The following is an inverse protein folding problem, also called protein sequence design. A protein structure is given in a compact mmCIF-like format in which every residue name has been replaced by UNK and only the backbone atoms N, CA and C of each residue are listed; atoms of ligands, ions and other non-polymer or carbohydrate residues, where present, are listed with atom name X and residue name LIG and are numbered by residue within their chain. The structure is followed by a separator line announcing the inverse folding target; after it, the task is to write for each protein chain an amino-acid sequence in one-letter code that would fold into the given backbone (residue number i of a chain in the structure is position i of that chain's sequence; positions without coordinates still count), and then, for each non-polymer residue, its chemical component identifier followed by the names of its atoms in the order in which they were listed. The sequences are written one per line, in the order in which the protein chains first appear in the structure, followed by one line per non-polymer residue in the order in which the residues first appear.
data_IF_944524851142
#
_entry.id   IF_944524851142
#
_cell.length_a   1.000
_cell.length_b   1.000
_cell.length_c   1.000
_cell.angle_alpha   90.00
_cell.angle_beta   90.00
_cell.angle_gamma   90.00
#
_symmetry.space_group_name_H-M   'P 1'
#
loop_
_entity.id
_entity.type
_entity.pdbx_description
1 polymer ?
2 non-polymer ?
3 non-polymer ?
4 non-polymer ?
5 water ?
#
# COMPACT_ATOMS: atom_id res chain seq x y z
N UNK A 10 -11.94 -8.75 12.46
CA UNK A 10 -10.51 -9.08 12.43
C UNK A 10 -9.85 -9.00 11.06
N UNK A 11 -8.77 -8.21 10.99
CA UNK A 11 -7.84 -8.23 9.87
C UNK A 11 -7.08 -9.55 9.94
N UNK A 12 -6.94 -10.33 8.84
CA UNK A 12 -6.28 -11.64 8.98
C UNK A 12 -4.78 -11.54 9.31
N UNK A 13 -4.31 -12.53 10.08
CA UNK A 13 -2.89 -12.74 10.33
C UNK A 13 -2.25 -13.14 9.00
N UNK A 14 -0.94 -12.98 8.85
CA UNK A 14 -0.30 -13.39 7.60
C UNK A 14 -0.29 -14.91 7.45
N UNK A 15 -0.24 -15.41 6.20
CA UNK A 15 -0.19 -16.86 5.92
C UNK A 15 1.23 -17.44 5.93
N UNK A 16 2.24 -16.60 6.03
CA UNK A 16 3.60 -17.07 5.84
C UNK A 16 4.23 -17.55 7.13
N UNK A 17 5.46 -18.09 7.06
CA UNK A 17 6.10 -18.66 8.27
C UNK A 17 6.59 -17.66 9.32
N UNK A 18 6.78 -16.38 8.96
CA UNK A 18 7.40 -15.40 9.85
C UNK A 18 6.33 -14.73 10.74
N UNK A 19 6.63 -14.54 12.02
CA UNK A 19 5.95 -13.54 12.86
C UNK A 19 6.16 -12.11 12.28
N UNK A 20 5.19 -11.23 12.55
CA UNK A 20 5.18 -9.88 11.98
C UNK A 20 5.27 -8.78 13.05
N UNK A 21 6.22 -7.85 12.87
CA UNK A 21 6.38 -6.65 13.68
C UNK A 21 5.88 -5.44 12.96
N UNK A 22 5.55 -4.35 13.68
CA UNK A 22 5.17 -3.10 13.00
C UNK A 22 5.70 -1.90 13.73
N UNK A 23 6.15 -0.87 12.99
CA UNK A 23 6.49 0.41 13.64
C UNK A 23 6.21 1.54 12.66
N UNK A 24 6.33 2.79 13.11
CA UNK A 24 6.16 3.94 12.21
C UNK A 24 7.46 4.68 12.08
N UNK A 25 7.74 5.25 10.91
CA UNK A 25 8.96 6.07 10.73
C UNK A 25 8.64 7.38 10.05
N UNK A 26 9.10 8.49 10.62
CA UNK A 26 8.95 9.79 10.01
C UNK A 26 10.31 10.47 9.99
N UNK A 27 10.84 10.69 8.79
CA UNK A 27 12.12 11.36 8.60
C UNK A 27 12.23 12.06 7.25
N UNK A 28 12.51 13.40 7.17
CA UNK A 28 12.54 14.32 8.31
C UNK A 28 11.11 14.57 8.85
N UNK A 29 11.00 15.48 9.83
CA UNK A 29 9.75 15.79 10.52
C UNK A 29 8.81 16.71 9.70
N UNK A 30 9.29 17.28 8.57
CA UNK A 30 8.51 18.29 7.82
C UNK A 30 7.48 17.64 6.87
N UNK A 31 6.62 18.46 6.26
CA UNK A 31 5.68 18.01 5.25
C UNK A 31 6.39 17.48 3.93
N UNK A 32 7.71 17.72 3.76
CA UNK A 32 8.49 17.21 2.62
C UNK A 32 9.28 15.96 2.98
N UNK A 33 9.23 15.58 4.25
CA UNK A 33 9.87 14.35 4.72
C UNK A 33 9.10 13.11 4.37
N UNK A 34 9.68 11.95 4.73
CA UNK A 34 9.02 10.66 4.52
C UNK A 34 8.27 10.26 5.79
N UNK A 35 7.00 9.83 5.61
CA UNK A 35 6.23 9.18 6.65
C UNK A 35 5.79 7.81 6.14
N UNK A 36 6.17 6.74 6.86
CA UNK A 36 5.76 5.40 6.47
C UNK A 36 5.44 4.53 7.70
N UNK A 37 4.57 3.52 7.50
CA UNK A 37 4.35 2.44 8.43
C UNK A 37 5.15 1.24 7.93
N UNK A 38 5.99 0.70 8.81
CA UNK A 38 6.84 -0.42 8.43
C UNK A 38 6.29 -1.77 8.97
N UNK A 39 6.11 -2.76 8.08
CA UNK A 39 5.81 -4.15 8.46
C UNK A 39 7.04 -4.99 8.15
N UNK A 40 7.41 -5.87 9.07
CA UNK A 40 8.71 -6.54 8.94
C UNK A 40 8.69 -7.92 9.64
N UNK A 41 9.53 -8.90 9.21
CA UNK A 41 9.63 -10.15 9.96
C UNK A 41 10.14 -9.87 11.36
N UNK A 42 9.44 -10.36 12.39
CA UNK A 42 9.85 -10.05 13.77
C UNK A 42 10.46 -11.25 14.49
N UNK A 43 11.41 -10.94 15.40
CA UNK A 43 12.07 -11.88 16.30
C UNK A 43 11.02 -12.46 17.26
N UNK A 44 10.12 -11.61 17.78
CA UNK A 44 9.22 -11.93 18.88
C UNK A 44 7.75 -11.80 18.51
N UNK A 45 6.92 -12.54 19.23
CA UNK A 45 5.51 -12.64 18.94
C UNK A 45 4.64 -12.41 20.18
N UNK A 46 5.24 -11.83 21.27
CA UNK A 46 4.49 -11.55 22.49
C UNK A 46 4.31 -10.03 22.76
N UNK A 47 4.41 -9.22 21.72
CA UNK A 47 4.14 -7.81 21.86
C UNK A 47 2.65 -7.51 21.76
N UNK A 48 2.24 -6.31 22.22
CA UNK A 48 0.90 -5.75 21.96
C UNK A 48 0.68 -5.69 20.47
N UNK A 49 -0.54 -5.98 20.00
CA UNK A 49 -0.93 -5.76 18.61
C UNK A 49 -0.90 -4.26 18.28
N UNK A 50 -0.91 -3.92 16.97
CA UNK A 50 -0.73 -2.56 16.47
C UNK A 50 -2.10 -1.89 16.36
N UNK A 51 -2.24 -0.68 16.93
CA UNK A 51 -3.43 0.15 16.82
C UNK A 51 -3.63 0.56 15.34
N UNK A 52 -4.82 0.27 14.81
CA UNK A 52 -5.12 0.29 13.37
C UNK A 52 -5.21 1.71 12.84
N UNK A 53 -6.01 2.55 13.49
CA UNK A 53 -6.15 3.95 13.13
C UNK A 53 -5.74 4.69 14.42
N UNK A 54 -4.51 5.20 14.47
CA UNK A 54 -3.95 5.62 15.76
C UNK A 54 -4.24 7.03 16.26
N UNK A 55 -5.01 7.85 15.53
CA UNK A 55 -5.28 9.24 16.01
C UNK A 55 -6.67 9.65 15.63
N UNK A 56 -7.36 10.36 16.55
CA UNK A 56 -8.71 10.87 16.31
C UNK A 56 -8.85 11.63 14.95
N UNK A 57 -7.82 12.36 14.52
CA UNK A 57 -7.85 13.21 13.32
C UNK A 57 -7.96 12.39 12.03
N UNK A 58 -7.44 11.14 12.04
CA UNK A 58 -7.74 10.22 10.94
C UNK A 58 -9.25 9.96 10.79
N UNK A 59 -9.96 9.72 11.89
CA UNK A 59 -11.41 9.57 11.88
C UNK A 59 -12.16 10.81 11.38
N UNK A 60 -11.70 12.03 11.79
CA UNK A 60 -12.19 13.31 11.27
C UNK A 60 -12.00 13.39 9.75
N UNK A 61 -10.77 13.17 9.29
CA UNK A 61 -10.47 13.01 7.86
C UNK A 61 -11.34 12.02 7.11
N UNK A 62 -11.48 10.79 7.65
CA UNK A 62 -12.34 9.77 7.02
C UNK A 62 -13.78 10.27 6.93
N UNK A 63 -14.29 10.94 7.98
CA UNK A 63 -15.65 11.47 7.97
C UNK A 63 -15.84 12.50 6.87
N UNK A 64 -14.89 13.48 6.75
CA UNK A 64 -14.86 14.46 5.67
C UNK A 64 -14.84 13.78 4.29
N UNK A 65 -14.03 12.70 4.12
CA UNK A 65 -13.94 12.01 2.83
C UNK A 65 -15.26 11.28 2.50
N UNK A 66 -15.96 10.79 3.53
CA UNK A 66 -17.21 10.06 3.29
C UNK A 66 -18.44 10.98 3.02
N UNK A 67 -18.26 12.29 3.20
CA UNK A 67 -19.32 13.28 3.01
C UNK A 67 -20.29 13.41 4.18
N UNK A 68 -19.84 13.06 5.38
CA UNK A 68 -20.60 13.22 6.62
C UNK A 68 -20.00 14.37 7.46
N UNK A 69 -20.64 14.69 8.59
CA UNK A 69 -20.20 15.71 9.54
C UNK A 69 -19.05 15.17 10.37
N UNK A 70 -18.06 16.02 10.72
CA UNK A 70 -16.86 15.60 11.48
C UNK A 70 -17.20 14.93 12.83
N UNK A 71 -18.47 15.05 13.29
CA UNK A 71 -18.98 14.39 14.49
C UNK A 71 -19.37 12.92 14.26
N UNK A 72 -19.72 12.54 13.01
CA UNK A 72 -19.78 11.13 12.58
C UNK A 72 -18.38 10.52 12.76
N UNK A 73 -17.34 11.34 12.56
CA UNK A 73 -15.95 11.01 12.88
C UNK A 73 -15.77 10.50 14.30
N UNK A 74 -16.39 11.17 15.28
CA UNK A 74 -16.38 10.76 16.68
C UNK A 74 -17.12 9.45 16.93
N UNK A 75 -18.22 9.18 16.20
CA UNK A 75 -18.94 7.89 16.28
C UNK A 75 -18.03 6.77 15.67
N UNK A 76 -17.45 6.99 14.48
CA UNK A 76 -16.44 6.04 13.95
C UNK A 76 -15.28 5.79 14.92
N UNK A 77 -14.78 6.83 15.58
CA UNK A 77 -13.72 6.73 16.58
C UNK A 77 -14.18 5.89 17.79
N UNK A 78 -15.41 6.13 18.31
CA UNK A 78 -16.01 5.30 19.35
C UNK A 78 -16.10 3.81 18.95
N UNK A 79 -16.50 3.53 17.71
CA UNK A 79 -16.63 2.15 17.20
C UNK A 79 -15.29 1.47 16.85
N UNK A 80 -14.32 2.23 16.31
CA UNK A 80 -13.13 1.63 15.70
C UNK A 80 -11.80 2.07 16.32
N UNK A 81 -11.84 3.06 17.24
CA UNK A 81 -10.65 3.72 17.79
C UNK A 81 -9.75 2.83 18.62
N UNK A 82 -10.24 1.68 19.08
CA UNK A 82 -9.41 0.75 19.86
C UNK A 82 -9.07 -0.52 19.04
N UNK A 83 -9.56 -0.61 17.77
CA UNK A 83 -9.28 -1.75 16.88
C UNK A 83 -7.76 -1.93 16.62
N UNK A 84 -7.29 -3.17 16.72
CA UNK A 84 -5.89 -3.47 16.40
C UNK A 84 -5.79 -4.27 15.11
N UNK A 85 -4.58 -4.46 14.62
CA UNK A 85 -4.24 -5.27 13.47
C UNK A 85 -3.13 -6.24 13.95
N UNK A 86 -3.13 -7.53 13.52
CA UNK A 86 -2.22 -8.51 14.16
C UNK A 86 -0.74 -8.44 13.70
N UNK A 87 -0.06 -7.38 14.16
CA UNK A 87 1.39 -7.18 14.04
C UNK A 87 1.89 -6.71 15.39
N UNK A 88 3.00 -7.30 15.82
CA UNK A 88 3.67 -6.98 17.09
C UNK A 88 4.25 -5.60 17.03
N UNK A 89 3.67 -4.66 17.80
CA UNK A 89 4.07 -3.25 17.77
C UNK A 89 5.49 -3.10 18.33
N UNK A 90 6.40 -2.48 17.54
CA UNK A 90 7.80 -2.24 17.95
C UNK A 90 8.60 -3.50 18.27
N UNK A 91 8.15 -4.66 17.78
CA UNK A 91 8.89 -5.90 17.99
C UNK A 91 10.32 -5.78 17.40
N UNK A 92 11.36 -6.40 17.96
CA UNK A 92 12.64 -6.46 17.23
C UNK A 92 12.50 -7.15 15.86
N UNK A 93 13.22 -6.65 14.86
CA UNK A 93 13.37 -7.29 13.55
C UNK A 93 13.99 -8.68 13.71
N UNK A 94 13.51 -9.66 12.94
CA UNK A 94 14.11 -10.98 12.93
C UNK A 94 15.53 -10.85 12.32
N UNK A 95 16.60 -11.16 13.10
CA UNK A 95 17.97 -10.97 12.58
C UNK A 95 18.40 -12.08 11.62
N UNK A 96 19.56 -11.87 10.99
CA UNK A 96 20.34 -12.88 10.28
C UNK A 96 19.88 -13.21 8.87
N UNK A 97 19.10 -12.32 8.25
CA UNK A 97 18.63 -12.48 6.88
C UNK A 97 18.42 -11.13 6.20
N UNK A 98 18.79 -11.03 4.89
CA UNK A 98 18.43 -9.85 4.08
C UNK A 98 17.04 -10.05 3.47
N UNK A 99 16.17 -9.04 3.61
CA UNK A 99 14.78 -9.11 3.19
C UNK A 99 14.53 -8.25 1.93
N UNK A 100 13.78 -8.76 0.95
CA UNK A 100 13.34 -7.89 -0.14
C UNK A 100 12.42 -6.79 0.41
N UNK A 101 12.37 -5.65 -0.31
CA UNK A 101 11.57 -4.50 0.11
C UNK A 101 10.44 -4.20 -0.85
N UNK A 102 9.24 -3.98 -0.29
CA UNK A 102 8.07 -3.47 -1.00
C UNK A 102 7.80 -2.05 -0.49
N UNK A 103 7.70 -1.09 -1.42
CA UNK A 103 7.13 0.21 -1.08
C UNK A 103 5.64 0.16 -1.51
N UNK A 104 4.75 0.50 -0.58
CA UNK A 104 3.30 0.39 -0.78
C UNK A 104 2.63 1.78 -0.80
N UNK A 105 1.75 2.04 -1.81
CA UNK A 105 1.06 3.31 -2.00
C UNK A 105 -0.46 3.22 -1.85
N UNK A 106 -0.99 4.03 -0.92
CA UNK A 106 -2.41 3.96 -0.55
C UNK A 106 -3.31 4.67 -1.54
N UNK A 107 -4.61 4.35 -1.47
CA UNK A 107 -5.62 5.00 -2.33
C UNK A 107 -6.05 6.37 -1.85
N UNK A 108 -6.90 7.04 -2.68
CA UNK A 108 -7.53 8.30 -2.34
C UNK A 108 -8.41 8.11 -1.10
N UNK A 109 -8.32 9.02 -0.14
CA UNK A 109 -9.09 8.95 1.10
C UNK A 109 -8.50 7.99 2.13
N UNK A 110 -7.38 7.32 1.79
CA UNK A 110 -6.75 6.36 2.72
C UNK A 110 -5.58 7.01 3.39
N UNK A 111 -4.66 6.23 3.97
CA UNK A 111 -3.45 6.69 4.64
C UNK A 111 -2.63 5.44 4.93
N UNK A 112 -1.48 5.56 5.58
CA UNK A 112 -0.49 4.45 5.65
C UNK A 112 -0.98 3.15 6.32
N UNK A 113 -1.97 3.21 7.24
CA UNK A 113 -2.24 2.08 8.15
C UNK A 113 -3.33 1.15 7.59
N UNK A 114 -3.97 1.52 6.46
CA UNK A 114 -5.22 0.89 6.02
C UNK A 114 -5.05 -0.28 5.07
N UNK A 115 -3.82 -0.71 4.88
CA UNK A 115 -3.55 -1.86 4.01
C UNK A 115 -2.67 -2.85 4.78
N UNK A 116 -2.97 -3.03 6.07
CA UNK A 116 -2.23 -3.99 6.94
C UNK A 116 -2.51 -5.44 6.56
N UNK A 117 -3.72 -5.79 6.03
CA UNK A 117 -3.89 -7.23 5.66
C UNK A 117 -2.80 -7.62 4.63
N UNK A 118 -2.60 -6.76 3.62
CA UNK A 118 -1.51 -6.86 2.63
C UNK A 118 -0.09 -6.80 3.24
N UNK A 119 0.21 -5.73 3.98
CA UNK A 119 1.54 -5.52 4.58
C UNK A 119 1.97 -6.62 5.54
N UNK A 120 1.04 -7.06 6.41
CA UNK A 120 1.28 -8.18 7.35
C UNK A 120 1.51 -9.47 6.59
N UNK A 121 0.70 -9.72 5.52
CA UNK A 121 0.91 -10.96 4.77
C UNK A 121 2.25 -11.02 4.06
N UNK A 122 2.62 -9.91 3.35
CA UNK A 122 3.96 -9.81 2.73
C UNK A 122 5.06 -10.03 3.79
N UNK A 123 4.94 -9.35 4.95
CA UNK A 123 5.97 -9.47 5.99
C UNK A 123 6.08 -10.90 6.52
N UNK A 124 4.93 -11.61 6.64
CA UNK A 124 4.95 -13.01 7.10
C UNK A 124 5.65 -13.98 6.14
N UNK A 125 5.82 -13.59 4.86
CA UNK A 125 6.58 -14.37 3.87
C UNK A 125 8.02 -13.87 3.71
N UNK A 126 8.46 -12.93 4.57
CA UNK A 126 9.85 -12.50 4.58
C UNK A 126 10.17 -11.21 3.83
N UNK A 127 9.17 -10.33 3.64
CA UNK A 127 9.35 -8.99 3.07
C UNK A 127 9.44 -7.94 4.16
N UNK A 128 10.19 -6.85 3.90
CA UNK A 128 9.95 -5.62 4.66
C UNK A 128 9.03 -4.78 3.78
N UNK A 129 8.00 -4.16 4.39
CA UNK A 129 7.00 -3.38 3.67
C UNK A 129 7.01 -1.98 4.20
N UNK A 130 7.16 -0.99 3.31
CA UNK A 130 7.13 0.42 3.66
C UNK A 130 5.88 1.01 3.07
N UNK A 131 4.84 1.14 3.92
CA UNK A 131 3.58 1.72 3.48
C UNK A 131 3.69 3.22 3.73
N UNK A 132 3.84 3.97 2.63
CA UNK A 132 4.00 5.41 2.68
C UNK A 132 2.71 6.11 3.04
N UNK A 133 2.82 7.24 3.73
CA UNK A 133 1.67 8.10 3.87
C UNK A 133 1.92 9.32 2.97
N UNK A 134 1.01 9.58 2.04
CA UNK A 134 1.24 10.63 1.07
C UNK A 134 0.86 12.01 1.64
N UNK A 135 1.64 13.07 1.27
CA UNK A 135 1.41 14.46 1.70
C UNK A 135 0.87 15.33 0.54
N UNK A 136 0.28 14.67 -0.45
CA UNK A 136 -0.24 15.33 -1.66
C UNK A 136 -1.69 15.79 -1.48
N UNK A 137 -2.24 15.70 -0.25
CA UNK A 137 -3.65 15.95 0.07
C UNK A 137 -4.60 14.91 -0.60
N UNK A 138 -4.07 13.70 -0.93
CA UNK A 138 -4.91 12.58 -1.36
C UNK A 138 -5.25 11.70 -0.16
N UNK A 139 -4.44 11.79 0.93
CA UNK A 139 -4.78 11.06 2.17
C UNK A 139 -6.01 11.73 2.83
N UNK A 140 -6.89 10.91 3.46
CA UNK A 140 -7.99 11.42 4.28
C UNK A 140 -7.45 12.45 5.28
N UNK A 141 -6.37 12.07 5.98
CA UNK A 141 -5.61 12.97 6.85
C UNK A 141 -4.19 12.46 6.83
N UNK A 142 -3.25 13.37 7.12
CA UNK A 142 -1.88 13.06 7.45
C UNK A 142 -1.31 14.14 8.40
N UNK A 143 -0.13 13.90 9.00
CA UNK A 143 0.43 14.95 9.82
C UNK A 143 1.89 15.06 9.66
N UNK A 144 2.46 16.16 10.17
CA UNK A 144 3.89 16.43 10.10
C UNK A 144 4.13 17.51 11.16
N UNK A 145 5.37 18.03 11.25
CA UNK A 145 5.73 19.05 12.25
C UNK A 145 6.27 20.28 11.54
N UNK A 146 5.84 21.47 11.97
CA UNK A 146 6.20 22.73 11.31
C UNK A 146 7.70 23.03 11.41
N UNK A 147 8.32 22.57 12.50
CA UNK A 147 9.77 22.78 12.67
C UNK A 147 10.30 21.84 13.74
N UNK A 148 11.57 22.01 14.14
CA UNK A 148 12.22 21.09 15.06
C UNK A 148 11.59 21.16 16.46
N UNK A 149 11.29 22.39 16.94
CA UNK A 149 10.64 22.62 18.23
C UNK A 149 9.32 21.87 18.31
N UNK A 150 8.45 22.06 17.28
CA UNK A 150 7.17 21.36 17.17
C UNK A 150 7.35 19.82 17.24
N UNK A 151 8.30 19.25 16.47
CA UNK A 151 8.54 17.80 16.48
C UNK A 151 8.85 17.26 17.90
N UNK A 152 9.78 17.93 18.60
CA UNK A 152 10.22 17.64 19.98
C UNK A 152 9.08 17.48 20.98
N UNK A 153 8.19 18.48 21.03
CA UNK A 153 7.05 18.47 21.94
C UNK A 153 5.87 17.70 21.37
N UNK A 154 5.99 17.20 20.13
CA UNK A 154 4.93 16.43 19.49
C UNK A 154 3.68 17.27 19.17
N UNK A 155 3.90 18.56 18.82
CA UNK A 155 2.81 19.41 18.33
C UNK A 155 2.58 19.15 16.82
N UNK A 156 1.58 18.33 16.51
CA UNK A 156 1.29 17.87 15.14
C UNK A 156 0.56 18.95 14.31
N UNK A 157 0.94 19.10 13.04
CA UNK A 157 0.15 19.87 12.09
C UNK A 157 -0.53 18.86 11.18
N UNK A 158 -1.84 18.94 11.10
CA UNK A 158 -2.62 18.01 10.31
C UNK A 158 -2.91 18.58 8.94
N UNK A 159 -2.92 17.73 7.93
CA UNK A 159 -3.22 18.11 6.55
C UNK A 159 -4.34 17.16 6.09
N UNK A 160 -5.45 17.74 5.63
CA UNK A 160 -6.66 17.01 5.30
C UNK A 160 -6.86 16.89 3.80
N UNK A 161 -7.62 15.90 3.35
CA UNK A 161 -7.97 15.67 1.94
C UNK A 161 -8.45 16.94 1.25
N UNK A 162 -7.97 17.18 0.03
CA UNK A 162 -8.42 18.29 -0.82
C UNK A 162 -9.49 17.80 -1.78
N UNK A 163 -10.65 18.49 -1.76
CA UNK A 163 -11.71 18.23 -2.74
C UNK A 163 -11.54 19.12 -3.96
N UNK A 164 -11.72 18.55 -5.15
CA UNK A 164 -11.44 19.26 -6.37
C UNK A 164 -12.70 19.70 -7.04
N UNK A 165 -12.64 20.86 -7.69
CA UNK A 165 -13.57 21.28 -8.70
C UNK A 165 -13.30 20.45 -9.96
N UNK A 166 -14.32 20.18 -10.79
CA UNK A 166 -14.22 19.39 -12.02
C UNK A 166 -13.12 19.86 -12.95
N UNK A 167 -12.95 21.18 -13.09
CA UNK A 167 -11.91 21.86 -13.87
C UNK A 167 -10.50 21.61 -13.35
N UNK A 168 -10.36 21.29 -12.05
CA UNK A 168 -9.05 20.98 -11.43
C UNK A 168 -8.65 19.52 -11.59
N UNK A 169 -9.58 18.63 -11.99
CA UNK A 169 -9.36 17.17 -11.93
C UNK A 169 -8.12 16.72 -12.67
N UNK A 170 -8.04 16.96 -14.00
CA UNK A 170 -6.93 16.46 -14.83
C UNK A 170 -5.58 16.91 -14.29
N UNK A 171 -5.40 18.24 -14.19
CA UNK A 171 -4.18 18.86 -13.73
C UNK A 171 -3.79 18.45 -12.27
N UNK A 172 -4.70 18.52 -11.29
CA UNK A 172 -4.31 18.27 -9.90
C UNK A 172 -4.07 16.78 -9.62
N UNK A 173 -4.88 15.86 -10.20
CA UNK A 173 -4.59 14.41 -10.08
C UNK A 173 -3.23 14.06 -10.61
N UNK A 174 -2.79 14.71 -11.70
CA UNK A 174 -1.48 14.45 -12.27
C UNK A 174 -0.34 15.02 -11.36
N UNK A 175 -0.45 16.26 -10.85
CA UNK A 175 0.54 16.82 -9.89
C UNK A 175 0.65 15.89 -8.68
N UNK A 176 -0.48 15.36 -8.22
CA UNK A 176 -0.53 14.45 -7.09
C UNK A 176 0.19 13.12 -7.38
N UNK A 177 -0.09 12.47 -8.54
CA UNK A 177 0.55 11.18 -8.84
C UNK A 177 2.10 11.37 -8.98
N UNK A 178 2.51 12.55 -9.50
CA UNK A 178 3.93 12.84 -9.61
C UNK A 178 4.56 13.10 -8.22
N UNK A 179 3.89 13.86 -7.34
CA UNK A 179 4.37 13.93 -5.95
C UNK A 179 4.44 12.55 -5.23
N UNK A 180 3.42 11.74 -5.41
CA UNK A 180 3.35 10.38 -4.86
C UNK A 180 4.55 9.52 -5.32
N UNK A 181 4.87 9.54 -6.65
CA UNK A 181 6.03 8.80 -7.15
C UNK A 181 7.30 9.29 -6.46
N UNK A 182 7.48 10.62 -6.34
CA UNK A 182 8.65 11.20 -5.68
C UNK A 182 8.73 10.72 -4.22
N UNK A 183 7.57 10.66 -3.55
CA UNK A 183 7.47 10.19 -2.17
C UNK A 183 7.81 8.74 -2.05
N UNK A 184 7.47 7.93 -3.07
CA UNK A 184 7.90 6.53 -3.11
C UNK A 184 9.40 6.40 -3.26
N UNK A 185 10.00 7.18 -4.16
CA UNK A 185 11.45 7.17 -4.37
C UNK A 185 12.20 7.63 -3.13
N UNK A 186 11.66 8.67 -2.49
CA UNK A 186 12.30 9.26 -1.31
C UNK A 186 12.22 8.25 -0.13
N UNK A 187 11.11 7.53 -0.01
CA UNK A 187 10.95 6.45 1.00
C UNK A 187 11.94 5.34 0.75
N UNK A 188 12.09 4.86 -0.54
CA UNK A 188 13.16 3.91 -0.92
C UNK A 188 14.56 4.38 -0.47
N UNK A 189 14.93 5.64 -0.80
CA UNK A 189 16.24 6.15 -0.47
C UNK A 189 16.46 6.19 1.08
N UNK A 190 15.42 6.59 1.85
CA UNK A 190 15.50 6.59 3.31
C UNK A 190 15.84 5.18 3.82
N UNK A 191 15.07 4.15 3.39
CA UNK A 191 15.30 2.78 3.83
C UNK A 191 16.69 2.29 3.42
N UNK A 192 17.09 2.57 2.18
CA UNK A 192 18.41 2.12 1.70
C UNK A 192 19.55 2.79 2.48
N UNK A 193 19.38 4.08 2.88
CA UNK A 193 20.36 4.78 3.71
C UNK A 193 20.41 4.22 5.11
N UNK A 194 19.23 3.86 5.69
CA UNK A 194 19.17 3.17 6.98
C UNK A 194 19.84 1.77 6.87
N UNK A 195 19.60 1.04 5.75
CA UNK A 195 20.30 -0.22 5.50
C UNK A 195 21.82 0.03 5.43
N UNK A 196 22.24 1.09 4.70
CA UNK A 196 23.64 1.51 4.52
C UNK A 196 24.21 2.30 5.70
N UNK A 197 23.49 2.26 6.83
CA UNK A 197 23.97 2.59 8.17
C UNK A 197 23.85 4.04 8.63
N UNK A 198 23.26 4.93 7.81
CA UNK A 198 23.09 6.35 8.11
C UNK A 198 22.29 6.53 9.42
N UNK A 199 22.83 7.34 10.36
CA UNK A 199 22.05 7.68 11.55
C UNK A 199 20.82 8.50 11.17
N UNK A 200 19.67 8.05 11.61
CA UNK A 200 18.40 8.69 11.31
C UNK A 200 17.71 8.83 12.65
N UNK A 201 17.38 10.06 13.05
CA UNK A 201 16.56 10.28 14.24
C UNK A 201 15.09 10.33 13.82
N UNK A 202 14.33 9.28 14.14
CA UNK A 202 12.89 9.21 13.92
C UNK A 202 12.22 10.43 14.56
N UNK A 203 11.40 11.22 13.82
CA UNK A 203 10.65 12.39 14.36
C UNK A 203 9.62 11.93 15.38
N UNK A 204 9.27 10.62 15.34
CA UNK A 204 8.34 10.00 16.28
C UNK A 204 9.19 9.31 17.34
N UNK A 205 8.84 9.50 18.60
CA UNK A 205 9.60 8.88 19.67
C UNK A 205 9.02 7.50 19.88
N UNK A 206 9.55 6.49 19.17
CA UNK A 206 9.07 5.09 19.26
C UNK A 206 10.18 4.17 19.72
N UNK A 207 9.82 3.14 20.48
CA UNK A 207 10.80 2.25 21.11
C UNK A 207 11.20 1.14 20.14
N UNK A 208 11.64 1.56 18.96
CA UNK A 208 12.15 0.72 17.88
C UNK A 208 13.39 1.40 17.36
N UNK A 209 14.55 0.80 17.60
CA UNK A 209 15.82 1.33 17.13
C UNK A 209 16.05 1.02 15.65
N UNK A 210 16.16 2.09 14.81
CA UNK A 210 16.31 1.93 13.36
C UNK A 210 17.64 1.29 13.00
N UNK A 211 18.59 1.28 13.94
CA UNK A 211 19.89 0.60 13.76
C UNK A 211 19.76 -0.92 13.48
N UNK A 212 18.66 -1.53 13.91
CA UNK A 212 18.28 -2.93 13.57
C UNK A 212 18.15 -3.18 12.08
N UNK A 213 17.76 -2.15 11.31
CA UNK A 213 17.58 -2.28 9.88
C UNK A 213 18.92 -2.22 9.09
N UNK A 214 20.04 -1.96 9.79
CA UNK A 214 21.37 -1.98 9.16
C UNK A 214 21.60 -3.40 8.65
N UNK A 215 22.01 -3.50 7.37
CA UNK A 215 22.36 -4.76 6.68
C UNK A 215 21.20 -5.74 6.62
N UNK A 216 19.97 -5.20 6.57
CA UNK A 216 18.78 -6.04 6.63
C UNK A 216 18.02 -6.11 5.29
N UNK A 217 18.35 -5.25 4.31
CA UNK A 217 17.58 -5.14 3.05
C UNK A 217 18.34 -5.87 1.93
N UNK A 218 17.63 -6.68 1.14
CA UNK A 218 18.19 -7.25 -0.09
C UNK A 218 18.11 -6.13 -1.09
N UNK A 219 19.21 -5.40 -1.24
CA UNK A 219 19.14 -4.02 -1.74
C UNK A 219 18.71 -3.89 -3.21
N UNK A 220 18.82 -4.97 -3.99
CA UNK A 220 18.36 -5.02 -5.37
C UNK A 220 16.96 -5.62 -5.52
N UNK A 221 16.37 -6.19 -4.44
CA UNK A 221 15.09 -6.85 -4.55
C UNK A 221 14.01 -5.90 -4.07
N UNK A 222 13.70 -4.94 -4.93
CA UNK A 222 12.79 -3.83 -4.59
C UNK A 222 11.56 -3.83 -5.51
N UNK A 223 10.36 -3.75 -4.92
CA UNK A 223 9.15 -3.63 -5.68
C UNK A 223 8.31 -2.52 -5.16
N UNK A 224 7.38 -2.03 -6.03
CA UNK A 224 6.40 -1.02 -5.67
C UNK A 224 5.03 -1.62 -5.91
N UNK A 225 4.14 -1.50 -4.92
CA UNK A 225 2.77 -2.03 -4.97
C UNK A 225 1.82 -0.93 -4.49
N UNK A 226 0.60 -0.92 -5.00
CA UNK A 226 -0.33 0.09 -4.54
C UNK A 226 -1.72 -0.13 -5.07
N UNK A 227 -2.72 0.43 -4.35
CA UNK A 227 -4.15 0.25 -4.67
C UNK A 227 -4.77 1.55 -5.20
N UNK A 228 -5.54 1.47 -6.28
CA UNK A 228 -6.40 2.57 -6.75
C UNK A 228 -5.52 3.76 -7.22
N UNK A 229 -5.57 4.92 -6.54
CA UNK A 229 -4.59 6.01 -6.78
C UNK A 229 -3.15 5.46 -6.60
N UNK A 230 -2.98 4.54 -5.65
CA UNK A 230 -1.67 3.92 -5.43
C UNK A 230 -1.21 3.05 -6.58
N UNK A 231 -2.17 2.55 -7.37
CA UNK A 231 -1.92 1.68 -8.50
C UNK A 231 -1.39 2.52 -9.62
N UNK A 232 -1.94 3.74 -9.81
CA UNK A 232 -1.33 4.70 -10.75
C UNK A 232 0.07 5.13 -10.26
N UNK A 233 0.26 5.23 -8.95
CA UNK A 233 1.54 5.65 -8.32
C UNK A 233 2.59 4.60 -8.63
N UNK A 234 2.23 3.29 -8.58
CA UNK A 234 3.06 2.17 -9.07
C UNK A 234 3.65 2.52 -10.44
N UNK A 235 2.78 2.87 -11.38
CA UNK A 235 3.19 3.06 -12.76
C UNK A 235 4.06 4.30 -12.92
N UNK A 236 3.66 5.44 -12.31
CA UNK A 236 4.49 6.65 -12.37
C UNK A 236 5.88 6.39 -11.75
N UNK A 237 5.94 5.69 -10.60
CA UNK A 237 7.18 5.38 -9.85
C UNK A 237 8.12 4.53 -10.73
N UNK A 238 7.62 3.43 -11.29
CA UNK A 238 8.40 2.61 -12.22
C UNK A 238 8.98 3.42 -13.33
N UNK A 239 8.20 4.31 -13.96
CA UNK A 239 8.73 5.07 -15.11
C UNK A 239 9.84 6.05 -14.69
N UNK A 240 9.84 6.49 -13.42
CA UNK A 240 10.84 7.49 -12.99
C UNK A 240 11.99 6.91 -12.18
N UNK A 241 11.92 5.69 -11.67
CA UNK A 241 12.94 5.23 -10.69
C UNK A 241 13.22 3.77 -11.01
N UNK A 242 14.31 3.54 -11.71
CA UNK A 242 14.69 2.22 -12.17
C UNK A 242 15.14 1.30 -11.02
N UNK A 243 15.28 1.85 -9.78
CA UNK A 243 15.62 1.03 -8.61
C UNK A 243 14.48 0.04 -8.29
N UNK A 244 13.23 0.43 -8.62
CA UNK A 244 12.10 -0.48 -8.51
C UNK A 244 12.16 -1.46 -9.66
N UNK A 245 12.22 -2.76 -9.35
CA UNK A 245 12.44 -3.81 -10.36
C UNK A 245 11.16 -4.36 -10.98
N UNK A 246 10.02 -4.20 -10.29
CA UNK A 246 8.72 -4.59 -10.82
C UNK A 246 7.68 -3.88 -10.01
N UNK A 247 6.46 -3.89 -10.50
CA UNK A 247 5.35 -3.30 -9.78
C UNK A 247 4.08 -4.10 -9.90
N UNK A 248 3.21 -3.98 -8.89
CA UNK A 248 1.89 -4.65 -8.85
C UNK A 248 0.86 -3.57 -8.58
N UNK A 249 -0.07 -3.36 -9.52
CA UNK A 249 -1.09 -2.37 -9.37
C UNK A 249 -2.41 -3.07 -8.99
N UNK A 250 -2.92 -2.76 -7.80
CA UNK A 250 -4.14 -3.41 -7.27
C UNK A 250 -5.29 -2.53 -7.59
N UNK A 251 -6.18 -2.95 -8.52
CA UNK A 251 -7.31 -2.17 -8.99
C UNK A 251 -6.90 -0.72 -9.27
N UNK A 252 -5.90 -0.53 -10.14
CA UNK A 252 -5.36 0.82 -10.41
C UNK A 252 -6.45 1.77 -10.92
N UNK A 253 -6.44 3.01 -10.43
CA UNK A 253 -7.21 4.10 -11.00
C UNK A 253 -6.25 4.88 -11.92
N UNK A 254 -6.44 4.76 -13.24
CA UNK A 254 -5.45 5.21 -14.26
C UNK A 254 -5.53 6.68 -14.60
N UNK A 255 -6.68 7.33 -14.34
CA UNK A 255 -6.91 8.75 -14.64
C UNK A 255 -5.73 9.70 -14.29
N UNK A 256 -5.06 9.66 -13.09
CA UNK A 256 -3.97 10.62 -12.80
C UNK A 256 -2.79 10.63 -13.78
N UNK A 257 -2.54 9.50 -14.46
CA UNK A 257 -1.33 9.36 -15.29
C UNK A 257 -1.30 10.29 -16.51
N UNK A 258 -0.15 10.87 -16.79
CA UNK A 258 0.04 11.68 -17.99
C UNK A 258 0.22 10.79 -19.20
N UNK A 259 -0.10 11.32 -20.40
CA UNK A 259 -0.02 10.58 -21.67
C UNK A 259 1.35 10.01 -21.91
N UNK A 260 2.37 10.72 -21.43
CA UNK A 260 3.77 10.38 -21.63
C UNK A 260 4.18 9.08 -21.00
N UNK A 261 3.63 8.70 -19.79
CA UNK A 261 4.17 7.59 -18.99
C UNK A 261 4.01 6.24 -19.66
N UNK A 262 2.96 6.05 -20.48
CA UNK A 262 2.50 4.71 -20.94
C UNK A 262 3.52 3.91 -21.69
N UNK A 263 4.31 4.57 -22.51
CA UNK A 263 5.35 3.88 -23.26
C UNK A 263 6.68 3.84 -22.46
N UNK A 264 6.67 4.23 -21.16
CA UNK A 264 7.95 4.46 -20.47
C UNK A 264 8.11 3.55 -19.23
N UNK A 265 7.61 2.30 -19.30
CA UNK A 265 7.62 1.45 -18.10
C UNK A 265 8.41 0.17 -18.51
N UNK A 266 9.76 0.13 -18.43
CA UNK A 266 10.46 -1.11 -18.81
C UNK A 266 10.21 -2.30 -17.88
N UNK A 267 9.85 -2.06 -16.61
CA UNK A 267 9.77 -3.14 -15.60
C UNK A 267 8.54 -4.04 -15.75
N UNK A 268 8.64 -5.32 -15.34
CA UNK A 268 7.44 -6.17 -15.26
C UNK A 268 6.34 -5.49 -14.42
N UNK A 269 5.07 -5.60 -14.88
CA UNK A 269 3.92 -4.94 -14.25
C UNK A 269 2.73 -5.89 -14.25
N UNK A 270 2.14 -6.07 -13.06
CA UNK A 270 1.02 -6.96 -12.81
C UNK A 270 -0.20 -6.12 -12.39
N UNK A 271 -1.31 -6.24 -13.15
CA UNK A 271 -2.60 -5.62 -12.79
C UNK A 271 -3.44 -6.72 -12.15
N UNK A 272 -3.86 -6.51 -10.89
CA UNK A 272 -4.81 -7.37 -10.20
C UNK A 272 -6.03 -6.54 -9.97
N UNK A 273 -7.13 -6.88 -10.65
CA UNK A 273 -8.35 -6.05 -10.60
C UNK A 273 -9.49 -6.68 -9.82
N UNK A 274 -10.39 -5.84 -9.35
CA UNK A 274 -11.67 -6.35 -8.92
C UNK A 274 -12.62 -6.50 -10.13
N UNK A 275 -13.62 -7.37 -9.98
CA UNK A 275 -14.63 -7.48 -11.02
C UNK A 275 -15.50 -6.20 -11.17
N UNK A 276 -15.90 -5.58 -10.06
CA UNK A 276 -16.97 -4.59 -10.14
C UNK A 276 -16.49 -3.16 -10.27
N UNK A 277 -15.21 -2.85 -9.93
CA UNK A 277 -14.73 -1.48 -10.11
C UNK A 277 -14.46 -1.12 -11.57
N UNK A 278 -13.84 -2.03 -12.36
CA UNK A 278 -13.24 -1.62 -13.65
C UNK A 278 -14.30 -1.18 -14.71
N UNK A 279 -13.87 -0.35 -15.67
CA UNK A 279 -14.72 0.26 -16.72
C UNK A 279 -13.87 0.44 -17.97
N UNK A 280 -14.44 0.47 -19.19
CA UNK A 280 -13.61 0.61 -20.41
C UNK A 280 -12.48 1.69 -20.39
N UNK A 281 -12.79 2.95 -20.00
CA UNK A 281 -11.76 4.04 -20.06
C UNK A 281 -10.52 3.63 -19.26
N UNK A 282 -10.73 3.07 -18.08
CA UNK A 282 -9.69 2.56 -17.23
C UNK A 282 -8.91 1.39 -17.84
N UNK A 283 -9.60 0.41 -18.45
CA UNK A 283 -8.97 -0.80 -19.02
C UNK A 283 -8.12 -0.44 -20.22
N UNK A 284 -8.64 0.50 -21.05
CA UNK A 284 -7.96 1.04 -22.23
C UNK A 284 -6.61 1.62 -21.81
N UNK A 285 -6.57 2.37 -20.70
CA UNK A 285 -5.31 2.92 -20.15
C UNK A 285 -4.33 1.84 -19.71
N UNK A 286 -4.82 0.78 -19.04
CA UNK A 286 -3.95 -0.37 -18.65
C UNK A 286 -3.32 -1.01 -19.92
N UNK A 287 -4.13 -1.22 -20.98
CA UNK A 287 -3.66 -1.79 -22.26
C UNK A 287 -2.63 -0.90 -22.96
N UNK A 288 -2.69 0.43 -22.73
CA UNK A 288 -1.67 1.34 -23.23
C UNK A 288 -0.28 1.10 -22.57
N UNK A 289 -0.23 0.37 -21.42
CA UNK A 289 1.07 0.04 -20.81
C UNK A 289 1.68 -1.17 -21.49
N UNK A 290 0.92 -1.87 -22.33
CA UNK A 290 1.35 -3.11 -22.98
C UNK A 290 2.19 -2.83 -24.20
N UNK A 291 3.24 -3.64 -24.40
CA UNK A 291 4.17 -3.57 -25.52
C UNK A 291 4.79 -4.94 -25.66
N UNK A 292 5.11 -5.42 -26.90
CA UNK A 292 5.57 -6.82 -27.06
C UNK A 292 6.87 -7.14 -26.32
N UNK A 293 7.75 -6.15 -26.13
CA UNK A 293 8.99 -6.38 -25.39
C UNK A 293 8.78 -6.43 -23.85
N UNK A 294 7.60 -6.01 -23.34
CA UNK A 294 7.39 -5.87 -21.90
C UNK A 294 6.60 -6.99 -21.27
N UNK A 295 6.96 -7.32 -20.02
CA UNK A 295 6.26 -8.31 -19.22
C UNK A 295 5.01 -7.67 -18.53
N UNK A 296 3.80 -8.12 -18.92
CA UNK A 296 2.53 -7.67 -18.40
C UNK A 296 1.63 -8.82 -18.08
N UNK A 297 0.96 -8.73 -16.93
CA UNK A 297 -0.02 -9.71 -16.51
C UNK A 297 -1.25 -8.98 -15.99
N UNK A 298 -2.41 -9.58 -16.19
CA UNK A 298 -3.65 -9.03 -15.64
C UNK A 298 -4.54 -10.18 -15.23
N UNK A 299 -5.12 -10.07 -14.04
CA UNK A 299 -6.11 -11.02 -13.53
C UNK A 299 -7.23 -10.20 -12.92
N UNK A 300 -8.44 -10.79 -12.88
CA UNK A 300 -9.60 -10.19 -12.22
C UNK A 300 -10.11 -11.18 -11.18
N UNK A 301 -10.35 -10.71 -9.95
CA UNK A 301 -10.90 -11.56 -8.89
C UNK A 301 -12.44 -11.56 -9.05
N UNK A 302 -13.04 -12.75 -9.33
CA UNK A 302 -14.49 -12.92 -9.52
C UNK A 302 -15.24 -12.47 -8.27
N UNK A 303 -16.32 -11.71 -8.46
CA UNK A 303 -17.23 -11.33 -7.39
C UNK A 303 -16.67 -10.29 -6.44
N UNK A 304 -15.53 -9.66 -6.83
CA UNK A 304 -14.86 -8.70 -5.94
C UNK A 304 -15.16 -7.23 -6.27
N UNK A 305 -14.97 -6.37 -5.26
CA UNK A 305 -15.20 -4.92 -5.35
C UNK A 305 -13.90 -4.19 -5.02
N UNK A 306 -13.86 -2.88 -5.32
CA UNK A 306 -12.69 -2.04 -5.09
C UNK A 306 -12.16 -2.12 -3.68
N UNK A 307 -13.08 -2.21 -2.69
CA UNK A 307 -12.73 -2.23 -1.27
C UNK A 307 -12.08 -3.54 -0.81
N UNK A 308 -12.14 -4.63 -1.65
CA UNK A 308 -11.51 -5.94 -1.27
C UNK A 308 -9.98 -5.86 -1.03
N UNK A 309 -9.32 -4.83 -1.57
CA UNK A 309 -7.87 -4.67 -1.37
C UNK A 309 -7.49 -3.85 -0.11
N UNK A 310 -8.44 -3.17 0.52
CA UNK A 310 -8.07 -2.39 1.70
C UNK A 310 -8.69 -3.03 2.97
N UNK A 311 -8.33 -2.53 4.16
CA UNK A 311 -8.70 -3.18 5.42
C UNK A 311 -10.14 -3.03 5.85
N UNK A 312 -10.90 -2.10 5.22
CA UNK A 312 -12.28 -1.86 5.66
C UNK A 312 -13.14 -3.08 5.35
N UNK A 313 -12.70 -3.93 4.39
CA UNK A 313 -13.38 -5.18 4.01
C UNK A 313 -13.39 -6.20 5.17
N UNK A 314 -12.54 -6.00 6.18
CA UNK A 314 -12.48 -6.88 7.36
C UNK A 314 -13.05 -6.23 8.58
N UNK A 315 -13.44 -4.94 8.49
CA UNK A 315 -13.77 -4.17 9.70
C UNK A 315 -15.21 -4.37 10.21
N UNK A 316 -16.10 -4.91 9.37
CA UNK A 316 -17.52 -5.12 9.75
C UNK A 316 -17.94 -6.54 9.38
N UNK A 317 -19.15 -6.89 9.78
CA UNK A 317 -19.79 -8.14 9.37
C UNK A 317 -20.27 -8.12 7.93
N UNK A 318 -20.73 -9.29 7.45
CA UNK A 318 -21.14 -9.52 6.06
C UNK A 318 -22.29 -8.64 5.60
N UNK A 319 -23.31 -8.39 6.41
CA UNK A 319 -24.48 -7.65 5.92
C UNK A 319 -24.17 -6.15 5.80
N UNK A 320 -23.69 -5.54 6.90
CA UNK A 320 -23.27 -4.13 6.90
C UNK A 320 -22.14 -3.92 5.86
N UNK A 321 -21.22 -4.88 5.78
CA UNK A 321 -20.11 -4.84 4.82
C UNK A 321 -20.61 -4.71 3.38
N UNK A 322 -21.58 -5.55 3.00
CA UNK A 322 -22.15 -5.54 1.66
C UNK A 322 -22.89 -4.24 1.36
N UNK A 323 -23.69 -3.76 2.31
CA UNK A 323 -24.42 -2.49 2.23
C UNK A 323 -23.49 -1.29 2.00
N UNK A 324 -22.38 -1.20 2.77
CA UNK A 324 -21.40 -0.12 2.65
C UNK A 324 -20.46 -0.26 1.46
N UNK A 325 -20.66 -1.33 0.64
CA UNK A 325 -19.80 -1.67 -0.52
C UNK A 325 -18.36 -1.97 -0.08
N UNK A 326 -18.19 -2.44 1.18
CA UNK A 326 -16.89 -2.89 1.72
C UNK A 326 -16.60 -4.32 1.31
N UNK A 327 -17.64 -5.08 0.93
CA UNK A 327 -17.49 -6.50 0.63
C UNK A 327 -18.14 -6.80 -0.72
N UNK A 328 -17.61 -7.80 -1.42
CA UNK A 328 -18.19 -8.26 -2.68
C UNK A 328 -18.96 -9.54 -2.48
N UNK A 329 -19.35 -10.21 -3.56
CA UNK A 329 -19.97 -11.55 -3.50
C UNK A 329 -18.99 -12.63 -2.97
N UNK A 330 -17.70 -12.40 -3.17
CA UNK A 330 -16.67 -13.29 -2.72
C UNK A 330 -16.34 -13.02 -1.24
N UNK A 331 -15.97 -14.06 -0.50
CA UNK A 331 -15.40 -13.92 0.84
C UNK A 331 -14.12 -13.04 0.82
N UNK A 332 -14.02 -12.09 1.77
CA UNK A 332 -12.92 -11.11 1.81
C UNK A 332 -11.56 -11.78 2.03
N UNK A 333 -11.50 -12.82 2.88
CA UNK A 333 -10.26 -13.55 3.14
C UNK A 333 -9.88 -14.32 1.91
N UNK A 334 -10.86 -14.95 1.25
CA UNK A 334 -10.64 -15.68 -0.01
C UNK A 334 -10.01 -14.74 -1.06
N UNK A 335 -10.61 -13.55 -1.26
CA UNK A 335 -10.15 -12.56 -2.25
C UNK A 335 -8.75 -12.08 -1.96
N UNK A 336 -8.44 -11.66 -0.70
CA UNK A 336 -7.12 -11.11 -0.37
C UNK A 336 -6.03 -12.20 -0.49
N UNK A 337 -6.36 -13.46 -0.17
CA UNK A 337 -5.41 -14.58 -0.28
C UNK A 337 -5.02 -14.75 -1.71
N UNK A 338 -6.00 -14.67 -2.64
CA UNK A 338 -5.73 -14.75 -4.08
C UNK A 338 -4.81 -13.62 -4.56
N UNK A 339 -5.11 -12.37 -4.18
CA UNK A 339 -4.34 -11.21 -4.59
C UNK A 339 -2.93 -11.29 -3.96
N UNK A 340 -2.83 -11.69 -2.67
CA UNK A 340 -1.54 -11.79 -1.94
C UNK A 340 -0.69 -12.93 -2.44
N UNK A 341 -1.29 -14.12 -2.69
CA UNK A 341 -0.56 -15.28 -3.25
C UNK A 341 -0.09 -15.05 -4.71
N UNK A 342 -0.98 -14.56 -5.60
CA UNK A 342 -0.57 -14.14 -6.96
C UNK A 342 0.55 -13.09 -6.90
N UNK A 343 0.47 -12.11 -5.98
CA UNK A 343 1.51 -11.08 -5.82
C UNK A 343 2.87 -11.74 -5.44
N UNK A 344 2.88 -12.65 -4.44
CA UNK A 344 4.11 -13.38 -4.01
C UNK A 344 4.75 -14.13 -5.16
N UNK A 345 3.94 -14.85 -5.98
CA UNK A 345 4.52 -15.58 -7.12
C UNK A 345 5.14 -14.60 -8.13
N UNK A 346 4.44 -13.49 -8.45
CA UNK A 346 4.94 -12.48 -9.39
C UNK A 346 6.27 -11.87 -8.89
N UNK A 347 6.32 -11.50 -7.58
CA UNK A 347 7.52 -10.96 -6.93
C UNK A 347 8.65 -11.99 -6.94
N UNK A 348 8.40 -13.28 -6.63
CA UNK A 348 9.45 -14.30 -6.75
C UNK A 348 10.06 -14.31 -8.17
N UNK A 349 9.21 -14.27 -9.21
CA UNK A 349 9.61 -14.36 -10.60
C UNK A 349 10.49 -13.12 -10.98
N UNK A 350 10.02 -11.90 -10.70
CA UNK A 350 10.68 -10.71 -11.24
C UNK A 350 11.71 -10.09 -10.26
N UNK A 351 11.71 -10.55 -8.98
CA UNK A 351 12.80 -10.19 -8.07
C UNK A 351 13.86 -11.27 -7.96
N UNK A 352 13.58 -12.47 -8.50
CA UNK A 352 14.53 -13.59 -8.46
C UNK A 352 14.73 -14.11 -7.05
N UNK A 353 13.61 -14.28 -6.33
CA UNK A 353 13.62 -14.80 -4.97
C UNK A 353 13.77 -16.32 -4.94
N UNK A 354 14.36 -16.87 -3.86
CA UNK A 354 14.56 -18.30 -3.71
C UNK A 354 13.66 -18.86 -2.62
N UNK A 355 12.38 -18.63 -2.80
CA UNK A 355 11.35 -19.03 -1.88
C UNK A 355 10.44 -20.05 -2.59
N UNK A 356 9.25 -20.32 -2.05
CA UNK A 356 8.39 -21.35 -2.63
C UNK A 356 7.17 -20.70 -3.22
N UNK A 357 7.28 -19.39 -3.60
CA UNK A 357 6.15 -18.61 -4.07
C UNK A 357 5.69 -19.02 -5.48
N UNK A 358 6.57 -19.70 -6.26
CA UNK A 358 6.22 -20.29 -7.56
C UNK A 358 5.13 -21.37 -7.46
N UNK A 359 4.76 -21.84 -6.23
CA UNK A 359 3.60 -22.72 -6.03
C UNK A 359 2.30 -22.00 -6.45
N UNK A 360 2.30 -20.63 -6.53
CA UNK A 360 1.11 -19.87 -6.95
C UNK A 360 1.25 -19.27 -8.36
N UNK A 361 2.19 -19.78 -9.19
CA UNK A 361 2.40 -19.29 -10.55
C UNK A 361 1.10 -19.30 -11.37
N UNK A 362 0.30 -20.37 -11.22
CA UNK A 362 -0.94 -20.52 -11.96
C UNK A 362 -1.93 -19.37 -11.68
N UNK A 363 -1.87 -18.76 -10.49
CA UNK A 363 -2.68 -17.58 -10.15
C UNK A 363 -2.33 -16.34 -10.98
N UNK A 364 -1.04 -16.17 -11.37
CA UNK A 364 -0.60 -15.09 -12.27
C UNK A 364 -1.38 -15.17 -13.62
N UNK A 365 -1.71 -16.39 -14.04
CA UNK A 365 -2.41 -16.65 -15.30
C UNK A 365 -3.94 -16.64 -15.15
N UNK A 366 -4.42 -16.38 -13.92
CA UNK A 366 -5.85 -16.36 -13.60
C UNK A 366 -6.49 -17.73 -13.63
N UNK A 367 -5.69 -18.79 -13.33
CA UNK A 367 -6.12 -20.21 -13.34
C UNK A 367 -6.53 -20.63 -11.93
N UNK A 368 -7.78 -20.32 -11.61
CA UNK A 368 -8.44 -20.60 -10.34
C UNK A 368 -9.93 -20.36 -10.53
N UNK A 369 -10.78 -21.10 -9.80
CA UNK A 369 -12.24 -20.94 -9.86
C UNK A 369 -12.70 -19.50 -9.61
N UNK A 370 -11.97 -18.73 -8.77
CA UNK A 370 -12.30 -17.37 -8.37
C UNK A 370 -11.47 -16.32 -9.08
N UNK A 371 -10.77 -16.72 -10.16
CA UNK A 371 -10.05 -15.78 -11.01
C UNK A 371 -10.56 -15.82 -12.43
N UNK A 372 -10.51 -14.64 -13.08
CA UNK A 372 -10.75 -14.42 -14.50
C UNK A 372 -9.37 -14.09 -15.07
N UNK A 373 -8.85 -14.83 -16.09
CA UNK A 373 -7.64 -14.36 -16.79
C UNK A 373 -7.91 -13.02 -17.49
N UNK A 374 -6.97 -12.09 -17.44
CA UNK A 374 -7.17 -10.77 -18.05
C UNK A 374 -8.32 -10.02 -17.40
N UNK A 375 -9.24 -9.54 -18.21
CA UNK A 375 -10.36 -8.74 -17.74
C UNK A 375 -11.70 -9.28 -18.25
N UNK A 376 -12.78 -9.06 -17.47
CA UNK A 376 -14.15 -9.26 -17.92
C UNK A 376 -14.61 -8.09 -18.80
N UNK A 377 -13.90 -6.94 -18.76
CA UNK A 377 -14.35 -5.72 -19.45
C UNK A 377 -14.06 -5.80 -20.96
N UNK A 378 -15.10 -5.71 -21.79
CA UNK A 378 -14.92 -5.57 -23.24
C UNK A 378 -14.55 -4.12 -23.63
N UNK A 379 -13.48 -3.96 -24.42
CA UNK A 379 -13.06 -2.66 -24.96
C UNK A 379 -12.95 -2.78 -26.50
N UNK A 380 -13.71 -1.93 -27.23
CA UNK A 380 -13.92 -1.96 -28.69
C UNK A 380 -14.33 -3.35 -29.19
X LIG B 1 -16.38 -1.47 -6.81
X LIG C 1 -11.54 6.19 -7.00
X LIG C 1 -10.93 4.86 -6.90
X LIG C 1 -11.84 6.38 -8.69
X LIG C 1 -10.32 7.47 -6.82
X LIG D 1 -15.57 0.50 8.18
X LIG D 1 -14.89 1.75 8.68
X LIG D 1 -14.11 1.69 9.83
X LIG D 1 -13.61 4.02 9.64
X LIG D 1 -14.37 4.10 8.49
X LIG D 1 -15.02 2.98 8.01
X LIG D 1 -15.80 3.13 6.74
X LIG D 1 -15.68 3.39 4.33
X LIG D 1 -13.73 4.16 2.97
X LIG D 1 -11.84 4.76 1.93
X LIG D 1 -10.84 4.63 0.81
X LIG D 1 -10.06 3.35 0.95
X LIG D 1 -11.79 5.57 3.00
X LIG D 1 -17.07 3.45 4.28
X LIG D 1 -17.82 3.36 5.43
X LIG D 1 -17.20 3.20 6.68
X LIG D 1 -18.06 3.12 7.92
X LIG D 1 -13.48 2.82 10.31
X LIG D 1 -15.06 3.23 5.56
X LIG D 1 -14.88 3.47 3.18
X LIG D 1 -12.97 3.95 1.93
X LIG D 1 -9.15 3.04 -0.21
X LIG D 1 -9.89 2.89 -1.40
X LIG D 1 -13.14 5.37 4.05
X LIG D 1 -15.12 0.20 7.36
X LIG D 1 -15.50 -0.20 8.86
X LIG D 1 -16.50 0.69 7.98
X LIG D 1 -14.03 0.87 10.30
X LIG D 1 -13.18 4.79 9.98
X LIG D 1 -14.44 4.93 8.04
X LIG D 1 -11.31 4.64 -0.05
X LIG D 1 -10.23 5.40 0.83
X LIG D 1 -10.69 2.60 1.07
X LIG D 1 -9.51 3.40 1.77
X LIG D 1 -11.12 6.19 3.17
X LIG D 1 -17.50 3.56 3.45
X LIG D 1 -18.76 3.41 5.39
X LIG D 1 -18.07 2.21 8.24
X LIG D 1 -17.70 3.70 8.61
X LIG D 1 -18.97 3.40 7.71
X LIG D 1 -12.97 2.78 11.10
X LIG D 1 -14.12 3.18 5.61
X LIG D 1 -15.24 3.11 2.45
X LIG D 1 -8.50 3.77 -0.32
X LIG D 1 -8.65 2.21 -0.03
X LIG D 1 -9.57 3.46 -2.03
#
# INVERSE_FOLDING_TARGET
MAAASFGQTKIPRGNGPYSVGCTDLMFDHTNKGTFLRLYYPSQDNDRLDTLWIPNKEYFWGLSKFLGTHWLMGNILRLLFGSMTTPANWNSPLRPGEKYPLVVFSHGLGAFRTLYSAIGIDLASHGFIVAAVEHRDRSASATYYFKDQSAAEIGDKSWLYLRTLKQEEETHIRNEQVRQRAKECSQALSLILDIDHGKPVKNALDLKFDMEQLKDSIDREKIAVIGHSFGGATVIQTLSEDQRFRCGIALDAWMFPLGDEVYSRIPQPLFFINSEYFQYPANIIKMKKCYSPDKERKMITIRGSVHQNFADFTFATGKIIGHMLKLKGDIDSNVAIDLSNKASLAFLQKHLGLHKDFDQWDCLIEGDDENLIPGTNINTTNQHHHHHH
CL CL
DMS S O C1 C2
6HR C1 C2 C3 C5 C6 C7 C8 C10 C12 C14 C15 C16 C19 C21 C22 C23 C24 C4 C9 N11 N13 C17 O18 S20 H25 H26 H27 H28 H30 H31 H34 H35 H37 H36 H41 H42 H43 H44 H45 H46 H29 H32 H33 H38 H39 H40
#
